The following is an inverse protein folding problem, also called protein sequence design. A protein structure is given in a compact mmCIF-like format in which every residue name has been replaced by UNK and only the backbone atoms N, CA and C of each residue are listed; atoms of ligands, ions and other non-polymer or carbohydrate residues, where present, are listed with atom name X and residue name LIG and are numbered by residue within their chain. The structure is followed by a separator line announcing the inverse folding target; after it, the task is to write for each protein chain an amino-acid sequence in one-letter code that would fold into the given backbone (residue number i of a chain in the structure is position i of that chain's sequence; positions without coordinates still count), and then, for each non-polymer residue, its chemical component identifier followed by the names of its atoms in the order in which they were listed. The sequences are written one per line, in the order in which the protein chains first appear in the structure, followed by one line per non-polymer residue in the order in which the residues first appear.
data_IF_104782177931
#
_entry.id   IF_104782177931
#
_cell.length_a   1.000
_cell.length_b   1.000
_cell.length_c   1.000
_cell.angle_alpha   90.00
_cell.angle_beta   90.00
_cell.angle_gamma   90.00
#
_symmetry.space_group_name_H-M   'P 1'
#
loop_
_entity.id
_entity.type
_entity.pdbx_description
1 polymer ?
#
# COMPACT_ATOMS: atom_id res chain seq x y z
N UNK A 1 5.30 5.64 -9.48
CA UNK A 1 4.73 4.48 -10.00
C UNK A 1 3.69 4.30 -9.00
N UNK A 2 1.89 3.87 -9.38
CA UNK A 2 1.39 3.57 -8.27
C UNK A 2 1.34 2.10 -8.52
N UNK A 3 1.48 0.98 -7.32
CA UNK A 3 1.22 -0.13 -7.42
C UNK A 3 0.13 -0.95 -6.45
N UNK A 4 -0.54 -2.08 -6.83
CA UNK A 4 -1.67 -2.34 -5.76
C UNK A 4 -1.52 -3.90 -5.73
N UNK A 5 -1.94 -4.22 -4.26
CA UNK A 5 -2.10 -6.00 -4.33
C UNK A 5 -3.19 -6.13 -3.64
N UNK A 6 -3.68 -7.31 -4.17
CA UNK A 6 -5.08 -8.07 -3.63
C UNK A 6 -5.46 -9.02 -2.56
N UNK A 7 -5.91 -8.61 -1.35
CA UNK A 7 -5.68 -9.06 -0.45
C UNK A 7 -6.65 -10.58 -0.10
N UNK A 8 -7.64 -10.56 -1.18
CA UNK A 8 -8.28 -12.56 -1.29
C UNK A 8 -7.10 -13.19 -1.69
N UNK A 9 -5.86 -12.60 -2.32
CA UNK A 9 -4.71 -13.60 -2.85
C UNK A 9 -4.00 -13.59 -2.00
N UNK A 10 -3.91 -13.39 -0.75
CA UNK A 10 -3.35 -13.14 0.34
C UNK A 10 -2.72 -15.03 1.16
N UNK A 11 -2.09 -15.84 1.13
CA UNK A 11 -1.52 -17.16 1.83
C UNK A 11 -2.51 -17.16 3.21
N UNK A 12 -3.14 -18.19 3.52
CA UNK A 12 -3.74 -18.46 4.45
C UNK A 12 -2.50 -18.23 5.88
N UNK A 13 -2.03 -19.06 5.40
CA UNK A 13 -0.71 -19.07 6.66
C UNK A 13 0.26 -17.71 6.79
N UNK A 14 -0.18 -16.60 5.73
CA UNK A 14 0.29 -15.30 6.56
C UNK A 14 -0.67 -14.71 7.18
N UNK A 15 -2.16 -14.77 6.43
CA UNK A 15 -2.76 -13.83 7.12
C UNK A 15 -3.72 -14.34 8.37
N UNK A 16 -3.43 -15.48 8.51
CA UNK A 16 -3.27 -16.15 10.42
C UNK A 16 -2.53 -15.33 11.37
N UNK A 17 -1.18 -14.76 10.43
CA UNK A 17 -0.44 -14.43 11.36
C UNK A 17 -0.47 -12.68 11.22
N UNK A 18 -0.58 -12.39 12.64
CA UNK A 18 -0.47 -10.66 12.89
C UNK A 18 0.63 -10.12 11.90
N UNK A 19 0.29 -8.52 11.53
CA UNK A 19 1.35 -8.23 11.27
C UNK A 19 2.15 -8.63 10.09
N UNK A 20 1.62 -9.32 9.46
CA UNK A 20 1.99 -10.10 7.73
C UNK A 20 1.63 -9.37 6.89
N UNK A 21 0.52 -9.20 6.78
CA UNK A 21 -0.53 -9.14 5.47
C UNK A 21 0.45 -7.32 4.57
N UNK A 22 0.75 -6.47 5.53
CA UNK A 22 1.60 -5.45 5.19
C UNK A 22 2.34 -5.91 4.20
N UNK A 23 3.55 -6.72 4.73
CA UNK A 23 4.60 -7.10 4.49
C UNK A 23 4.43 -8.09 3.19
N UNK A 24 3.67 -9.00 3.09
CA UNK A 24 3.14 -9.73 1.88
C UNK A 24 2.83 -8.72 0.47
N UNK A 25 1.98 -7.84 0.95
CA UNK A 25 1.23 -7.26 0.04
C UNK A 25 2.26 -6.40 -0.65
N UNK A 26 3.32 -5.74 0.25
CA UNK A 26 4.18 -4.75 -0.48
C UNK A 26 5.31 -5.64 -1.17
N UNK A 27 5.45 -6.96 -0.79
CA UNK A 27 6.65 -7.22 -1.27
C UNK A 27 5.90 -8.56 -2.53
N UNK A 28 4.25 -8.54 -2.90
CA UNK A 28 3.75 -8.93 -3.67
C UNK A 28 3.72 -7.85 -5.15
N UNK A 29 3.66 -7.07 -4.42
CA UNK A 29 3.51 -6.26 -5.64
C UNK A 29 4.77 -5.09 -5.80
N UNK A 30 6.07 -5.63 -5.18
CA UNK A 30 7.46 -4.88 -5.71
C UNK A 30 7.42 -5.49 -6.92
N UNK A 31 8.35 -5.04 -7.92
CA UNK A 31 9.20 -5.74 -8.91
C UNK A 31 10.39 -4.84 -8.86
N UNK A 32 10.51 -4.57 -10.00
CA UNK A 32 12.47 -3.87 -9.35
C UNK A 32 12.35 -2.16 -9.20
N UNK A 33 11.39 -1.11 -8.95
CA UNK A 33 11.57 -0.17 -8.79
C UNK A 33 10.63 0.16 -7.64
N UNK A 34 11.25 1.27 -6.93
CA UNK A 34 10.62 1.76 -5.83
C UNK A 34 9.29 2.35 -6.31
N UNK A 35 7.85 2.39 -5.73
CA UNK A 35 6.51 2.92 -5.69
C UNK A 35 6.56 4.38 -5.19
N UNK A 36 5.27 5.31 -5.54
CA UNK A 36 5.63 6.23 -4.67
C UNK A 36 3.98 5.67 -4.06
N UNK A 37 3.23 4.67 -4.41
CA UNK A 37 1.88 4.84 -3.60
C UNK A 37 1.91 3.09 -3.98
N UNK A 38 1.49 2.39 -2.59
CA UNK A 38 0.92 0.84 -3.28
C UNK A 38 -0.95 1.00 -2.80
N UNK A 39 -1.39 0.67 -2.79
CA UNK A 39 -2.90 0.41 -2.26
C UNK A 39 -3.51 -1.07 -2.56
N UNK A 40 -4.32 -1.15 -1.21
CA UNK A 40 -5.39 -2.11 -1.90
C UNK A 40 -6.70 -2.01 -1.70
N UNK A 41 -7.93 -2.51 -2.07
CA UNK A 41 -9.25 -2.47 -2.33
C UNK A 41 -10.13 -3.06 -0.72
N UNK A 42 -9.03 -3.48 -0.04
CA UNK A 42 -9.49 -3.85 1.71
C UNK A 42 -9.98 -5.46 1.38
N UNK A 43 -10.51 -5.69 2.37
CA UNK A 43 -11.21 -7.61 2.20
C UNK A 43 -12.27 -7.46 3.34
N UNK A 44 -12.89 -8.58 3.38
CA UNK A 44 -13.81 -9.09 4.43
C UNK A 44 -13.41 -8.36 5.86
N UNK A 45 -14.64 -7.27 6.56
CA UNK A 45 -13.92 -6.88 7.77
C UNK A 45 -12.10 -5.84 7.61
N UNK A 46 -12.28 -5.98 6.79
CA UNK A 46 -11.43 -4.76 6.30
C UNK A 46 -10.81 -3.64 5.59
N UNK A 47 -10.63 -2.62 6.06
CA UNK A 47 -10.89 -1.09 5.38
C UNK A 47 -10.25 -1.57 3.82
N UNK A 48 -10.16 -0.55 2.70
CA UNK A 48 -9.13 -0.44 2.00
C UNK A 48 -8.15 0.56 2.39
N UNK A 49 -7.01 0.87 1.86
CA UNK A 49 -6.11 1.75 2.33
C UNK A 49 -5.13 1.93 0.82
N UNK A 50 -4.74 3.43 1.28
CA UNK A 50 -3.43 4.30 0.30
C UNK A 50 -1.94 4.23 1.05
N UNK A 51 -0.97 3.39 0.80
CA UNK A 51 0.06 3.58 1.68
C UNK A 51 1.00 4.52 0.83
N UNK A 52 1.35 5.92 1.13
CA UNK A 52 2.17 6.61 0.07
C UNK A 52 3.15 6.75 0.86
N UNK A 53 5.06 6.48 0.54
CA UNK A 53 6.16 6.67 -0.12
C UNK A 53 7.35 7.61 0.03
N UNK A 54 8.32 7.64 0.48
CA UNK A 54 9.04 9.08 0.49
C UNK A 54 10.41 8.83 1.39
N UNK A 55 10.73 9.02 0.33
CA UNK A 55 12.47 9.21 1.26
C UNK A 55 12.42 9.86 2.88
N UNK A 56 11.64 11.06 2.33
CA UNK A 56 11.59 12.04 4.01
C UNK A 56 10.22 12.42 4.34
N UNK A 57 10.07 12.80 5.45
CA UNK A 57 8.57 13.36 5.73
C UNK A 57 8.03 14.52 4.66
N UNK A 58 8.48 15.85 3.99
CA UNK A 58 8.19 16.55 3.05
C UNK A 58 8.34 16.32 1.57
N UNK A 59 8.86 15.10 1.44
CA UNK A 59 8.57 13.92 -0.04
C UNK A 59 6.95 13.17 0.29
N UNK A 60 6.73 12.73 1.08
CA UNK A 60 5.31 12.18 1.37
C UNK A 60 4.51 13.47 1.76
N UNK A 61 4.33 14.53 2.33
CA UNK A 61 3.61 15.83 2.51
C UNK A 61 3.42 16.30 0.80
N UNK A 62 4.37 16.70 0.09
CA UNK A 62 4.44 16.82 -1.43
C UNK A 62 3.94 15.96 -2.67
N UNK A 63 3.60 14.49 -2.21
CA UNK A 63 2.93 13.35 -2.72
C UNK A 63 1.80 13.59 -2.46
N UNK A 64 1.34 13.70 -1.11
CA UNK A 64 -0.42 14.06 -0.92
C UNK A 64 -0.89 15.19 -1.15
N UNK A 65 -0.01 16.62 -1.44
CA UNK A 65 -0.54 17.38 -1.97
C UNK A 65 -0.89 17.76 -2.91
N UNK A 66 -0.57 16.37 -3.78
CA UNK A 66 -1.13 16.39 -5.53
C UNK A 66 -2.27 15.12 -5.28
N UNK A 67 -2.81 14.50 -4.52
CA UNK A 67 -3.40 13.62 -4.36
C UNK A 67 -5.11 14.83 -4.30
N UNK A 68 -4.51 15.85 -3.21
CA UNK A 68 -5.99 16.62 -2.78
C UNK A 68 -6.36 17.53 -3.95
N UNK A 69 -7.52 17.77 -4.79
CA UNK A 69 -8.07 19.06 -5.29
C UNK A 69 -7.26 20.40 -4.80
N UNK A 70 -7.26 21.48 -5.65
CA UNK A 70 -6.77 22.77 -4.86
C UNK A 70 -8.12 23.44 -4.46
N UNK A 71 -8.36 23.66 -3.26
CA UNK A 71 -8.93 24.55 -2.60
C UNK A 71 -8.22 26.07 -2.81
#
# INVERSE_FOLDING_TARGET
TILSYDRSKEPKKSKQKENTSITWGISNSLKTKSPDIIYHKGDIGKEPMILIFGKNPDDVIRKVSKLRPYH
#
